data_IF_254075760315
#
_entry.id   IF_254075760315
#
_cell.length_a   1.000
_cell.length_b   1.000
_cell.length_c   1.000
_cell.angle_alpha   90.00
_cell.angle_beta   90.00
_cell.angle_gamma   90.00
#
_symmetry.space_group_name_H-M   'P 1'
#
loop_
_entity.id
_entity.type
_entity.pdbx_description
1 polymer ?
#
# COMPACT_ATOMS: atom_id res chain seq x y z
N UNK A 1 17.72 -5.75 6.19
CA UNK A 1 16.68 -5.75 6.79
C UNK A 1 16.55 -4.56 6.91
N UNK A 2 15.55 -3.71 6.20
CA UNK A 2 14.91 -2.36 6.12
C UNK A 2 13.57 -1.86 6.78
N UNK A 3 13.43 -0.89 7.12
CA UNK A 3 12.35 -0.50 7.49
C UNK A 3 11.61 0.47 6.23
N UNK A 4 10.32 -0.35 5.62
CA UNK A 4 9.88 0.86 5.29
C UNK A 4 9.00 1.52 5.67
N UNK A 5 9.10 2.97 4.82
CA UNK A 5 7.80 4.12 5.76
C UNK A 5 6.61 4.21 4.14
N UNK A 6 5.74 4.71 4.98
CA UNK A 6 4.21 4.96 4.28
C UNK A 6 4.76 5.82 2.82
N UNK A 7 5.51 6.70 2.99
CA UNK A 7 6.12 8.06 2.07
C UNK A 7 6.19 6.83 0.78
N UNK A 8 7.29 5.82 1.06
CA UNK A 8 8.31 4.84 -0.16
C UNK A 8 6.75 3.82 -0.69
N UNK A 9 6.00 3.84 0.20
CA UNK A 9 5.09 2.45 -0.77
C UNK A 9 3.97 3.61 -1.08
N UNK A 10 3.76 4.96 -1.23
CA UNK A 10 2.91 5.91 -1.97
C UNK A 10 3.46 6.59 -2.82
N UNK A 11 4.29 6.60 -3.03
CA UNK A 11 5.56 7.02 -4.18
C UNK A 11 5.28 6.25 -5.26
N UNK A 12 5.75 4.94 -5.18
CA UNK A 12 5.56 3.97 -5.81
C UNK A 12 4.84 3.60 -6.78
N UNK A 13 3.35 3.86 -5.48
CA UNK A 13 1.62 3.56 -6.40
C UNK A 13 1.51 4.94 -7.07
N UNK A 14 2.17 5.71 -7.00
CA UNK A 14 1.52 6.78 -7.83
C UNK A 14 2.57 7.33 -8.80
N UNK A 15 2.03 7.14 -10.33
CA UNK A 15 2.77 7.25 -11.38
C UNK A 15 3.26 8.38 -11.72
N UNK A 16 2.52 9.95 -11.55
CA UNK A 16 2.94 11.19 -11.46
C UNK A 16 3.83 11.56 -10.06
N UNK A 17 4.11 10.92 -8.97
CA UNK A 17 5.53 10.93 -8.44
C UNK A 17 6.30 11.07 -8.92
N UNK A 18 7.01 12.04 -8.78
CA UNK A 18 8.92 12.07 -9.17
C UNK A 18 9.78 10.84 -9.02
N UNK A 19 9.31 10.43 -7.61
CA UNK A 19 9.93 9.44 -7.19
C UNK A 19 9.73 8.14 -7.60
N UNK A 20 8.67 7.93 -7.93
CA UNK A 20 7.77 6.42 -8.32
C UNK A 20 8.67 5.32 -8.92
N UNK A 21 9.61 5.66 -9.80
CA UNK A 21 10.43 4.19 -10.40
C UNK A 21 11.47 4.27 -9.57
N UNK A 22 11.95 4.96 -8.63
CA UNK A 22 13.37 4.90 -7.64
C UNK A 22 12.65 3.99 -6.82
N UNK A 23 11.21 4.39 -5.95
CA UNK A 23 10.00 4.19 -5.16
C UNK A 23 9.99 2.24 -5.25
N UNK A 24 9.34 2.38 -6.55
CA UNK A 24 9.31 0.62 -7.27
C UNK A 24 10.42 -0.05 -7.34
N UNK A 25 11.50 0.77 -7.71
CA UNK A 25 12.93 -0.31 -8.10
C UNK A 25 13.42 -0.38 -6.53
N UNK A 26 12.91 0.29 -5.62
CA UNK A 26 13.65 0.30 -4.46
C UNK A 26 12.65 -1.30 -3.31
N UNK A 27 11.34 -1.10 -3.15
CA UNK A 27 10.36 -1.78 -3.48
C UNK A 27 10.41 -3.46 -4.00
N UNK A 28 11.30 -3.26 -5.27
CA UNK A 28 10.90 -4.48 -5.54
C UNK A 28 12.47 -5.29 -5.80
N UNK A 29 13.28 -4.75 -5.19
CA UNK A 29 14.62 -5.04 -5.34
C UNK A 29 14.61 -6.55 -4.40
N UNK A 30 13.97 -6.96 -3.75
CA UNK A 30 14.36 -8.62 -3.36
C UNK A 30 14.71 -8.66 -1.73
N UNK A 31 15.06 -7.20 -1.80
CA UNK A 31 15.43 -7.54 0.04
C UNK A 31 14.55 -7.69 1.15
N UNK A 32 14.96 -8.16 2.42
CA UNK A 32 14.10 -8.47 3.25
C UNK A 32 13.72 -6.77 3.74
N UNK A 33 12.20 -6.60 3.74
CA UNK A 33 11.47 -5.41 4.27
C UNK A 33 10.71 -5.64 5.35
N UNK A 34 10.48 -4.57 5.88
CA UNK A 34 9.50 -4.45 6.89
C UNK A 34 9.10 -3.44 7.05
N UNK A 35 7.63 -3.14 7.71
CA UNK A 35 6.91 -2.08 7.86
C UNK A 35 6.37 -2.58 9.18
N UNK A 36 6.11 -1.23 9.66
CA UNK A 36 5.28 -1.24 11.33
C UNK A 36 3.98 -1.40 11.29
N UNK A 37 3.45 -1.48 12.37
CA UNK A 37 1.71 -1.16 12.74
C UNK A 37 1.38 0.28 12.22
N UNK A 38 1.91 1.24 12.41
CA UNK A 38 1.75 2.72 11.83
C UNK A 38 1.91 2.47 10.56
N UNK A 39 2.88 2.36 10.15
CA UNK A 39 2.79 2.05 8.56
C UNK A 39 1.67 1.35 7.65
N UNK A 40 0.69 0.55 8.59
CA UNK A 40 0.00 -0.03 8.09
C UNK A 40 -1.42 1.05 8.75
N UNK A 41 -1.83 1.47 9.84
CA UNK A 41 -2.35 2.40 10.11
C UNK A 41 -2.43 3.56 9.46
N UNK A 42 -1.02 4.47 8.76
CA UNK A 42 -1.44 5.57 8.17
C UNK A 42 -1.34 4.49 6.34
N UNK A 43 -1.41 4.38 5.94
CA UNK A 43 -1.72 3.36 4.76
C UNK A 43 -2.86 3.31 4.48
N UNK A 44 -3.52 2.43 5.76
CA UNK A 44 -4.94 2.14 6.13
C UNK A 44 -5.96 3.87 6.11
N UNK A 45 -5.59 4.71 6.38
CA UNK A 45 -5.93 6.00 6.72
C UNK A 45 -5.89 6.47 4.96
N UNK A 46 -4.60 6.46 4.75
CA UNK A 46 -4.55 7.11 3.12
C UNK A 46 -5.43 6.06 2.10
N UNK A 47 -5.69 5.24 2.22
CA UNK A 47 -7.00 4.57 1.41
C UNK A 47 -8.30 4.83 1.76
N UNK A 48 -8.42 5.08 2.84
CA UNK A 48 -9.96 5.23 3.29
C UNK A 48 -10.67 6.70 2.87
N UNK A 49 -9.39 7.82 3.38
CA UNK A 49 -9.63 8.96 2.47
C UNK A 49 -9.99 9.36 1.16
N UNK A 50 -9.79 8.26 0.52
CA UNK A 50 -10.52 8.25 -1.09
C UNK A 50 -11.85 7.58 -1.45
N UNK A 51 -12.53 7.70 -0.41
CA UNK A 51 -14.13 7.02 -0.67
C UNK A 51 -14.57 6.24 -1.75
N UNK A 52 -14.48 7.34 -2.99
CA UNK A 52 -14.83 6.65 -4.18
C UNK A 52 -14.03 5.54 -4.60
N UNK A 53 -12.79 5.48 -4.00
CA UNK A 53 -11.78 4.36 -4.65
C UNK A 53 -11.87 2.80 -3.98
N UNK A 54 -12.27 3.76 -2.59
CA UNK A 54 -12.59 2.45 -1.55
C UNK A 54 -14.08 1.72 -2.35
N UNK A 55 -14.89 2.30 -2.09
CA UNK A 55 -16.15 2.10 -2.96
C UNK A 55 -16.15 1.46 -3.91
N UNK A 56 -15.07 2.20 -5.18
CA UNK A 56 -15.27 0.80 -6.33
C UNK A 56 -14.44 -0.08 -5.81
N UNK A 57 -13.31 -0.12 -5.09
CA UNK A 57 -12.85 -1.47 -4.84
C UNK A 57 -13.62 -2.37 -4.32
N UNK A 58 -14.33 -2.02 -3.33
CA UNK A 58 -15.37 -2.90 -2.39
C UNK A 58 -16.49 -3.68 -3.53
N UNK A 59 -17.08 -2.97 -4.55
CA UNK A 59 -17.99 -3.03 -5.42
C UNK A 59 -17.83 -4.25 -6.75
N UNK A 60 -16.20 -3.97 -6.52
CA UNK A 60 -15.66 -4.52 -7.77
C UNK A 60 -15.10 -6.27 -6.78
N UNK A 61 -14.89 -6.50 -5.69
CA UNK A 61 -14.51 -7.84 -4.59
C UNK A 61 -16.11 -8.48 -4.63
N UNK A 62 -17.30 -7.25 -4.37
CA UNK A 62 -18.43 -7.70 -3.96
C UNK A 62 -18.56 -7.87 -2.52
N UNK A 63 -17.80 -7.02 -1.93
CA UNK A 63 -17.61 -7.29 -0.31
C UNK A 63 -17.67 -5.71 0.10
N UNK A 64 -18.03 -5.71 1.56
CA UNK A 64 -17.99 -4.57 2.41
C UNK A 64 -16.67 -3.16 2.48
N UNK A 65 -16.73 -2.20 2.65
CA UNK A 65 -15.51 -0.98 2.21
C UNK A 65 -14.24 -1.11 3.14
N UNK A 66 -14.30 -2.00 4.83
CA UNK A 66 -13.87 -2.30 5.81
C UNK A 66 -13.21 -3.93 5.40
N UNK A 67 -13.89 -4.39 4.40
CA UNK A 67 -13.21 -5.92 3.32
C UNK A 67 -12.23 -5.34 2.76
N UNK A 68 -12.98 -4.69 1.64
CA UNK A 68 -12.23 -4.16 0.50
C UNK A 68 -10.63 -3.17 0.95
N UNK A 69 -10.79 -2.58 2.53
CA UNK A 69 -9.68 -1.96 2.93
C UNK A 69 -8.37 -3.00 3.38
N UNK A 70 -8.94 -3.82 4.16
CA UNK A 70 -8.32 -4.98 4.44
C UNK A 70 -7.35 -5.57 3.11
N UNK A 71 -8.43 -6.14 2.59
CA UNK A 71 -7.58 -6.77 1.23
C UNK A 71 -6.41 -5.48 0.38
N UNK A 72 -6.96 -4.31 0.24
CA UNK A 72 -5.92 -3.84 -0.50
C UNK A 72 -4.41 -3.59 0.18
N UNK A 73 -4.39 -3.46 1.53
CA UNK A 73 -3.23 -3.39 2.53
C UNK A 73 -2.95 -5.03 2.31
N UNK A 74 -3.79 -6.00 2.24
CA UNK A 74 -3.02 -7.24 1.89
C UNK A 74 -2.44 -7.42 0.77
N UNK A 75 -2.68 -6.63 -0.18
CA UNK A 75 -2.84 -6.50 -1.99
C UNK A 75 -0.86 -5.99 -1.69
N UNK A 76 -1.18 -4.58 -1.09
CA UNK A 76 0.46 -3.88 -1.27
C UNK A 76 1.32 -4.51 -0.62
N UNK A 77 1.36 -5.06 1.14
CA UNK A 77 1.93 -6.28 1.38
C UNK A 77 2.49 -7.29 0.72
N UNK A 78 1.90 -7.73 -0.54
CA UNK A 78 2.21 -9.24 -1.06
C UNK A 78 2.89 -8.04 -2.00
N UNK A 79 2.22 -7.77 -2.76
CA UNK A 79 2.82 -6.80 -4.25
C UNK A 79 4.67 -6.24 -4.09
N UNK A 80 4.46 -5.74 -3.02
CA UNK A 80 6.04 -5.63 -2.62
C UNK A 80 6.71 -6.30 -1.41
N UNK A 81 6.69 -7.32 -1.24
CA UNK A 81 7.17 -8.71 -0.13
C UNK A 81 7.05 -8.00 1.40
N UNK A 82 6.53 -6.81 1.53
CA UNK A 82 6.65 -6.46 2.90
C UNK A 82 6.20 -7.61 3.95
N UNK A 83 7.20 -7.20 4.89
CA UNK A 83 6.81 -8.44 6.21
C UNK A 83 6.19 -7.04 6.94
N UNK A 84 5.11 -7.74 7.61
CA UNK A 84 4.46 -6.84 9.19
C UNK A 84 4.77 -7.75 10.13
#
# INVERSE_FOLDING_TARGET
>A
MAYTDTSVVVAALDPSDPRCKKARSLLEDGGYRVVSELTLVELASAIARRGELLSSLASAIGAEEEVALSAALLYLLKRFGLRY
#
